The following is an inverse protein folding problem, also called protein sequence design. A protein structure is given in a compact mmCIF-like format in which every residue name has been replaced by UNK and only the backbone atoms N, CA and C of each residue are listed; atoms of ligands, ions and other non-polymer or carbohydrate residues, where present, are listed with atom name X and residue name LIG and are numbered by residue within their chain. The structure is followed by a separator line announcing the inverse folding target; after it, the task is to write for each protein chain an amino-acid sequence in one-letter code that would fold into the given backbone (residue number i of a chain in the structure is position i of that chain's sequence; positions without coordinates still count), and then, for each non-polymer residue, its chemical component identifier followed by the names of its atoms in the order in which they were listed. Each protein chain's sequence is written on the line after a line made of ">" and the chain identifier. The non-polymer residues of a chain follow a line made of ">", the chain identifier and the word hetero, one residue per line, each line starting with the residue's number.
data_IF_290640201054
#
_entry.id   IF_290640201054
#
_cell.length_a   1.000
_cell.length_b   1.000
_cell.length_c   1.000
_cell.angle_alpha   90.00
_cell.angle_beta   90.00
_cell.angle_gamma   90.00
#
_symmetry.space_group_name_H-M   'P 1'
#
loop_
_entity.id
_entity.type
_entity.pdbx_description
1 polymer ?
#
# COMPACT_ATOMS: atom_id res chain seq x y z
N UNK A 1 28.12 7.24 -11.14
CA UNK A 1 27.76 6.26 -9.71
C UNK A 1 26.86 6.09 -9.62
N UNK A 2 26.10 5.05 -10.11
CA UNK A 2 24.39 4.89 -9.97
C UNK A 2 24.12 4.17 -8.40
N UNK A 3 23.97 5.16 -7.54
CA UNK A 3 23.12 4.92 -6.17
C UNK A 3 21.90 4.17 -6.33
N UNK A 4 21.36 2.77 -6.74
CA UNK A 4 20.37 2.25 -6.78
C UNK A 4 20.20 1.75 -5.17
N UNK A 5 19.67 2.26 -3.92
CA UNK A 5 20.56 2.19 -2.45
C UNK A 5 19.04 0.65 -2.50
N UNK A 6 18.41 0.48 -3.36
CA UNK A 6 16.46 -0.45 -3.08
C UNK A 6 17.12 -1.56 -3.86
N UNK A 7 16.91 -2.61 -3.30
CA UNK A 7 16.93 -4.11 -3.75
C UNK A 7 15.74 -4.11 -5.26
N UNK A 8 15.85 -4.65 -6.31
CA UNK A 8 14.75 -4.60 -7.04
C UNK A 8 13.40 -5.44 -6.26
N UNK A 9 12.66 -4.43 -6.52
CA UNK A 9 11.36 -5.13 -5.58
C UNK A 9 11.29 -6.94 -5.89
N UNK A 10 11.50 -7.53 -4.50
CA UNK A 10 11.51 -9.08 -5.22
C UNK A 10 9.83 -9.38 -5.30
N UNK A 11 9.68 -9.95 -6.27
CA UNK A 11 8.35 -9.95 -6.86
C UNK A 11 8.25 -11.47 -5.97
N UNK A 12 7.23 -11.71 -5.38
CA UNK A 12 6.89 -12.36 -4.41
C UNK A 12 5.24 -12.20 -4.73
N UNK A 13 5.07 -13.47 -4.14
CA UNK A 13 3.10 -13.83 -4.13
C UNK A 13 2.48 -13.12 -3.43
N UNK A 14 1.49 -12.26 -3.25
CA UNK A 14 0.71 -12.11 -2.23
C UNK A 14 0.03 -13.09 -1.01
N UNK A 15 -0.12 -13.07 -0.03
CA UNK A 15 -0.72 -13.60 0.79
C UNK A 15 -2.03 -14.39 0.04
N UNK A 16 -2.61 -15.92 0.29
CA UNK A 16 -4.04 -16.38 -0.66
C UNK A 16 -5.12 -15.44 0.43
N UNK A 17 -4.78 -15.12 1.85
CA UNK A 17 -5.92 -14.27 1.83
C UNK A 17 -5.89 -13.04 2.02
N UNK A 18 -5.52 -12.32 1.29
CA UNK A 18 -5.03 -11.02 0.94
C UNK A 18 -6.35 -10.50 0.68
N UNK A 19 -7.01 -10.73 -0.45
CA UNK A 19 -8.33 -10.64 -1.61
C UNK A 19 -9.53 -10.80 -0.11
N UNK A 20 -9.89 -12.28 0.18
CA UNK A 20 -10.20 -12.20 1.78
C UNK A 20 -10.88 -11.26 2.44
N UNK A 21 -9.41 -10.64 3.10
CA UNK A 21 -9.11 -9.91 3.66
C UNK A 21 -9.73 -8.17 3.51
N UNK A 22 -9.21 -7.97 2.35
CA UNK A 22 -9.99 -6.68 1.38
C UNK A 22 -11.46 -6.91 1.00
N UNK A 23 -12.19 -8.06 0.94
CA UNK A 23 -13.27 -7.81 0.29
C UNK A 23 -13.38 -8.08 -1.39
N UNK A 24 -14.07 -8.29 -2.13
CA UNK A 24 -14.25 -8.94 -3.18
C UNK A 24 -13.90 -7.38 -4.20
N UNK A 25 -14.99 -6.18 -3.76
CA UNK A 25 -14.85 -5.10 -4.58
C UNK A 25 -13.58 -4.56 -4.62
N UNK A 26 -12.88 -4.65 -3.38
CA UNK A 26 -11.47 -3.99 -3.13
C UNK A 26 -10.21 -4.11 -4.18
N UNK A 27 -10.49 -5.32 -4.60
CA UNK A 27 -9.62 -6.21 -5.62
C UNK A 27 -9.83 -6.20 -6.56
N UNK A 28 -10.71 -5.93 -7.57
CA UNK A 28 -11.38 -5.30 -9.13
C UNK A 28 -10.64 -4.85 -9.88
N UNK A 29 -9.28 -4.01 -9.40
CA UNK A 29 -8.27 -3.13 -10.14
C UNK A 29 -7.50 -3.96 -10.74
N UNK A 30 -6.73 -3.62 -11.64
CA UNK A 30 -5.76 -4.05 -12.49
C UNK A 30 -4.42 -4.01 -11.25
N UNK A 31 -4.20 -2.51 -10.73
CA UNK A 31 -3.46 -2.86 -9.49
C UNK A 31 -3.69 -2.56 -8.16
N UNK A 32 -3.79 -3.03 -7.19
CA UNK A 32 -4.00 -2.42 -6.15
C UNK A 32 -2.75 -1.91 -4.89
N UNK A 33 -2.44 -0.79 -4.69
CA UNK A 33 -1.67 -0.34 -3.68
C UNK A 33 -2.35 -0.51 -1.71
N UNK A 34 -1.32 -1.79 -1.19
CA UNK A 34 -1.60 -1.86 0.10
C UNK A 34 -1.03 -0.65 1.25
N UNK A 35 -1.45 0.54 1.94
CA UNK A 35 -0.45 0.81 2.20
C UNK A 35 -1.04 1.05 4.09
N UNK A 36 0.26 -0.05 4.68
CA UNK A 36 0.39 -0.04 6.09
C UNK A 36 0.87 1.40 7.02
N UNK A 37 -0.43 2.42 7.60
CA UNK A 37 -0.04 3.29 8.69
C UNK A 37 -0.25 2.66 9.90
N UNK A 38 0.59 3.61 11.17
CA UNK A 38 0.57 3.45 12.47
C UNK A 38 0.32 4.61 12.73
N UNK A 39 -0.06 4.49 14.28
CA UNK A 39 -0.09 6.17 14.92
C UNK A 39 0.81 7.07 14.93
N UNK A 40 1.11 8.00 15.37
CA UNK A 40 2.03 8.99 15.42
C UNK A 40 2.97 9.03 14.43
N UNK A 41 2.57 9.05 12.95
CA UNK A 41 3.19 8.65 11.94
C UNK A 41 3.29 10.33 11.18
N UNK A 42 3.94 10.99 10.75
CA UNK A 42 3.81 12.26 9.99
C UNK A 42 3.73 11.93 8.49
N UNK A 43 4.87 10.58 8.07
CA UNK A 43 5.04 10.59 6.46
C UNK A 43 3.38 9.95 6.28
N UNK A 44 2.65 9.40 7.40
CA UNK A 44 1.15 8.81 6.75
C UNK A 44 0.31 10.14 6.28
N UNK A 45 0.71 11.51 6.65
CA UNK A 45 -0.53 12.36 6.61
C UNK A 45 -0.70 13.07 5.56
N UNK A 46 0.47 11.98 4.17
CA UNK A 46 0.27 12.56 3.12
C UNK A 46 -0.51 11.98 2.40
N UNK A 47 -1.25 10.81 2.79
CA UNK A 47 -2.43 10.19 2.03
C UNK A 47 -3.77 10.81 3.06
N UNK A 48 -3.76 11.55 3.83
CA UNK A 48 -5.06 11.98 4.50
C UNK A 48 -6.19 13.01 3.21
N UNK A 49 -5.41 13.25 2.48
CA UNK A 49 -6.02 13.93 1.60
C UNK A 49 -5.67 13.79 -0.18
N UNK A 50 -5.37 12.67 -0.23
CA UNK A 50 -4.48 12.47 -1.80
C UNK A 50 -4.61 10.70 -1.92
N UNK A 51 -6.02 10.72 -2.68
CA UNK A 51 -6.20 9.25 -3.35
C UNK A 51 -5.70 9.10 -4.54
N UNK A 52 -4.18 8.19 -4.61
CA UNK A 52 -3.42 8.16 -5.74
C UNK A 52 -4.02 7.08 -6.98
N UNK A 53 -5.41 6.51 -6.58
CA UNK A 53 -6.69 5.90 -6.94
C UNK A 53 -7.11 6.77 -7.82
N UNK A 54 -7.21 8.00 -7.97
CA UNK A 54 -8.32 9.14 -8.53
C UNK A 54 -7.18 9.90 -10.20
N UNK A 55 -5.74 9.67 -9.47
CA UNK A 55 -4.83 9.58 -10.85
C UNK A 55 -4.33 8.35 -11.79
N UNK A 56 -4.25 7.71 -11.61
CA UNK A 56 -4.37 6.09 -11.86
C UNK A 56 -4.94 5.52 -11.93
N UNK A 57 -5.03 4.49 -12.91
CA UNK A 57 -5.59 3.36 -12.42
C UNK A 57 -5.79 2.11 -11.48
N UNK A 58 -5.31 2.43 -10.36
CA UNK A 58 -4.76 1.68 -9.41
C UNK A 58 -5.58 1.58 -7.71
N UNK A 59 -6.18 0.86 -7.55
CA UNK A 59 -6.64 1.18 -6.15
C UNK A 59 -6.19 1.23 -4.82
N UNK A 60 -5.98 2.57 -4.33
CA UNK A 60 -5.24 2.42 -2.80
C UNK A 60 -6.46 1.92 -1.54
N UNK A 61 -5.72 1.05 -0.73
CA UNK A 61 -6.54 0.45 0.46
C UNK A 61 -5.15 0.78 1.15
N UNK A 62 -5.39 1.88 2.53
CA UNK A 62 -5.18 1.75 3.33
C UNK A 62 -5.38 1.17 5.07
N UNK A 63 -4.53 0.66 5.20
CA UNK A 63 -4.65 -0.62 6.38
C UNK A 63 -3.72 -0.13 7.22
N UNK A 64 -3.95 -0.49 8.73
CA UNK A 64 -3.22 -0.48 9.95
C UNK A 64 -3.35 -1.22 10.92
N UNK A 65 -2.87 -1.90 11.65
CA UNK A 65 -2.41 -2.82 13.17
C UNK A 65 -3.20 -1.98 14.00
N UNK A 66 -3.12 -0.82 14.40
CA UNK A 66 -3.62 -0.34 15.21
C UNK A 66 -5.24 0.89 14.96
N UNK A 67 -6.23 0.27 16.23
CA UNK A 67 -7.42 0.92 16.16
C UNK A 67 -7.15 2.82 16.76
N UNK A 68 -6.76 3.82 16.32
CA UNK A 68 -6.99 4.39 16.63
C UNK A 68 -7.87 5.49 15.48
N UNK A 69 -7.96 7.07 15.67
CA UNK A 69 -8.68 7.90 15.11
C UNK A 69 -8.37 7.84 13.55
N UNK A 70 -8.41 7.63 12.36
CA UNK A 70 -8.68 7.81 11.66
C UNK A 70 -9.12 8.58 10.60
N UNK A 71 -10.22 9.47 11.65
CA UNK A 71 -11.12 10.89 10.55
C UNK A 71 -10.67 11.76 9.88
N UNK A 72 -9.27 11.97 10.14
CA UNK A 72 -8.94 13.32 8.96
C UNK A 72 -7.86 12.17 7.76
N UNK A 73 -8.70 11.17 7.36
CA UNK A 73 -8.73 10.33 6.32
C UNK A 73 -9.66 10.59 5.41
N UNK A 74 -9.69 10.93 4.64
CA UNK A 74 -10.36 10.78 3.07
C UNK A 74 -10.75 9.62 2.77
N UNK A 75 -9.91 8.84 2.49
CA UNK A 75 -9.53 7.02 2.13
C UNK A 75 -10.15 6.24 3.47
N UNK A 76 -10.97 5.66 3.78
CA UNK A 76 -10.96 4.89 4.63
C UNK A 76 -10.32 4.25 5.19
N UNK A 77 -8.90 3.98 7.09
CA UNK A 77 -8.14 3.03 6.85
C UNK A 77 -8.83 2.13 7.74
N UNK A 78 -8.39 0.99 6.71
CA UNK A 78 -8.88 -0.21 7.72
C UNK A 78 -7.85 -0.91 8.41
N UNK A 79 -8.60 -0.97 9.81
CA UNK A 79 -7.97 -1.96 11.33
C UNK A 79 -7.77 -3.28 10.92
N UNK A 80 -7.10 -3.76 10.24
CA UNK A 80 -6.67 -5.82 9.83
C UNK A 80 -5.17 -5.48 10.09
N UNK A 81 -4.62 -5.83 11.29
CA UNK A 81 -3.57 -6.62 12.09
C UNK A 81 -3.01 -7.63 11.07
N UNK A 82 -3.92 -8.90 11.13
CA UNK A 82 -3.42 -9.81 10.09
C UNK A 82 -3.24 -10.13 9.03
N UNK A 83 -3.96 -9.08 8.21
CA UNK A 83 -3.36 -8.56 7.03
C UNK A 83 -1.92 -7.52 6.74
N UNK A 84 -1.63 -7.08 7.64
CA UNK A 84 -0.35 -6.41 7.84
C UNK A 84 0.94 -7.30 8.44
N UNK A 85 0.58 -8.45 9.00
CA UNK A 85 1.27 -10.17 9.32
C UNK A 85 1.54 -10.37 8.14
N UNK A 86 0.14 -10.83 7.30
CA UNK A 86 0.28 -11.66 6.41
C UNK A 86 1.24 -10.93 5.24
N UNK A 87 1.17 -10.16 4.64
CA UNK A 87 2.05 -9.37 3.88
C UNK A 87 3.39 -9.05 4.44
N UNK A 88 3.53 -9.40 5.96
CA UNK A 88 4.85 -9.71 5.92
C UNK A 88 5.54 -8.03 6.10
N UNK A 89 4.82 -7.07 6.52
CA UNK A 89 5.07 -5.54 7.15
C UNK A 89 5.42 -5.54 8.44
N UNK A 90 7.34 -5.70 8.54
CA UNK A 90 7.69 -5.43 9.75
C UNK A 90 7.99 -4.07 10.28
N UNK A 91 7.87 -3.19 9.55
CA UNK A 91 7.88 -1.70 9.64
C UNK A 91 7.31 -0.69 9.15
N UNK A 92 6.05 0.07 10.02
CA UNK A 92 5.28 0.97 9.42
C UNK A 92 5.71 2.64 9.20
N UNK A 93 5.29 3.18 8.32
CA UNK A 93 4.93 2.88 7.13
C UNK A 93 5.01 2.28 6.10
N UNK A 94 4.45 1.26 5.45
CA UNK A 94 5.10 0.99 4.38
C UNK A 94 4.15 0.38 3.50
N UNK A 95 4.49 0.18 2.11
CA UNK A 95 3.36 -0.24 0.64
C UNK A 95 3.74 -1.18 0.05
N UNK A 96 2.91 -2.11 -0.35
CA UNK A 96 2.50 -3.04 -1.32
C UNK A 96 1.96 -2.64 -2.66
N UNK A 97 2.56 -2.83 -3.94
CA UNK A 97 1.42 -2.72 -4.94
C UNK A 97 1.38 -4.21 -5.22
N UNK A 98 0.18 -4.87 -6.00
CA UNK A 98 -0.09 -6.34 -6.16
C UNK A 98 -0.84 -6.43 -6.98
N UNK A 99 -0.54 -6.63 -8.10
CA UNK A 99 -0.88 -6.88 -9.47
C UNK A 99 -2.41 -8.02 -9.43
N UNK A 100 -2.88 -7.66 -10.81
CA UNK A 100 -4.25 -8.42 -10.22
C UNK A 100 -3.89 -10.38 -10.51
N UNK A 101 -2.59 -10.83 -10.68
CA UNK A 101 -2.37 -12.24 -10.65
C UNK A 101 -1.70 -12.29 -9.45
N UNK A 102 -2.18 -11.57 -8.00
CA UNK A 102 -2.11 -11.85 -6.75
C UNK A 102 -0.03 -11.60 -6.34
N UNK A 103 0.55 -11.31 -7.31
CA UNK A 103 1.80 -10.59 -7.42
C UNK A 103 1.85 -9.29 -7.05
N UNK A 104 3.17 -9.66 -5.47
CA UNK A 104 3.66 -7.96 -5.19
C UNK A 104 4.86 -7.59 -6.13
N UNK A 105 4.28 -6.93 -7.06
CA UNK A 105 5.40 -6.45 -8.16
C UNK A 105 6.20 -5.21 -7.30
N UNK A 106 6.02 -4.30 -6.44
CA UNK A 106 6.87 -3.43 -5.71
C UNK A 106 6.21 -3.44 -4.35
N UNK A 107 7.12 -3.22 -3.39
CA UNK A 107 7.07 -3.25 -2.33
C UNK A 107 8.20 -1.97 -0.94
N UNK A 108 7.87 -1.49 0.11
CA UNK A 108 9.12 -0.92 0.34
C UNK A 108 8.33 0.36 1.41
N UNK A 109 9.21 1.10 1.95
CA UNK A 109 8.87 1.81 3.09
C UNK A 109 8.10 3.24 2.53
N UNK A 110 6.98 3.39 3.26
CA UNK A 110 6.56 5.23 2.60
C UNK A 110 7.30 6.19 3.71
N UNK A 111 7.92 7.25 2.66
CA UNK A 111 8.06 8.62 3.16
C UNK A 111 7.35 9.65 2.74
N UNK A 112 6.36 9.33 1.90
CA UNK A 112 5.81 10.23 0.86
C UNK A 112 4.71 9.79 -0.13
N UNK A 113 3.51 10.25 -0.38
CA UNK A 113 2.34 9.74 -1.36
C UNK A 113 3.25 9.88 -2.63
N UNK A 114 3.82 11.09 -3.39
CA UNK A 114 4.34 11.42 -4.74
C UNK A 114 5.71 10.44 -4.57
N UNK A 115 6.56 10.30 -3.54
CA UNK A 115 7.19 9.34 -3.82
C UNK A 115 6.80 8.14 -4.07
N UNK A 116 5.94 7.57 -3.85
CA UNK A 116 5.37 6.22 -4.17
C UNK A 116 4.64 6.11 -5.33
N UNK A 117 4.24 7.39 -5.89
CA UNK A 117 3.58 7.63 -7.27
C UNK A 117 4.36 7.27 -8.21
N UNK A 118 5.80 8.44 -7.84
CA UNK A 118 6.63 8.10 -8.78
C UNK A 118 7.56 6.77 -9.08
N UNK A 119 7.27 5.93 -7.96
CA UNK A 119 7.66 4.47 -8.40
C UNK A 119 6.98 3.64 -8.98
N UNK A 120 5.69 3.87 -8.87
CA UNK A 120 4.42 2.95 -9.18
C UNK A 120 3.73 3.41 -10.39
N UNK A 121 4.18 4.47 -10.98
CA UNK A 121 3.74 5.20 -12.02
C UNK A 121 4.39 4.08 -13.51
N UNK A 122 5.74 3.80 -13.50
CA UNK A 122 6.02 2.55 -14.46
C UNK A 122 6.04 1.91 -14.65
N UNK A 123 5.17 1.17 -13.43
CA UNK A 123 4.83 -0.35 -13.45
C UNK A 123 3.29 -0.37 -13.76
N UNK A 124 2.22 0.81 -14.22
CA UNK A 124 1.38 0.27 -14.35
C UNK A 124 1.08 0.45 -16.06
N UNK A 125 2.00 0.22 -16.85
CA UNK A 125 2.00 0.67 -18.41
C UNK A 125 1.45 -0.61 -18.96
#
# INVERSE_FOLDING_TARGET
>A
MNLRSFETPRRRRAPESWRHRLGGNDVDAPWTLVVSLKANCESCQSFSRVDPGALVPLRLVLVSRESVDWTDFETPVRVDPELVEDLQITGAPYYAVIDSNDWVVAEGAVFDVHQILAEVLPLLV
#
